data_IF_088397797879
#
_entry.id   IF_088397797879
#
_cell.length_a   1.000
_cell.length_b   1.000
_cell.length_c   1.000
_cell.angle_alpha   90.00
_cell.angle_beta   90.00
_cell.angle_gamma   90.00
#
_symmetry.space_group_name_H-M   'P 1'
#
loop_
_entity.id
_entity.type
_entity.pdbx_description
1 polymer ?
#
# COMPACT_ATOMS: atom_id res chain seq x y z
N UNK A 1 -51.25 23.79 59.45
CA UNK A 1 -49.69 24.70 58.94
C UNK A 1 -48.53 23.78 58.18
N UNK A 2 -48.37 23.94 57.01
CA UNK A 2 -47.65 23.28 56.37
C UNK A 2 -46.68 22.15 56.42
N UNK A 3 -47.48 21.34 55.38
CA UNK A 3 -47.59 20.56 54.20
C UNK A 3 -45.80 20.58 54.22
N UNK A 4 -45.03 19.00 54.36
CA UNK A 4 -43.87 19.26 53.71
C UNK A 4 -43.87 17.46 53.04
N UNK A 5 -43.86 17.94 51.89
CA UNK A 5 -43.89 16.66 50.58
C UNK A 5 -42.35 16.04 50.84
N UNK A 6 -41.89 14.97 51.33
CA UNK A 6 -40.98 14.50 50.74
C UNK A 6 -40.88 14.14 49.28
N UNK A 7 -39.64 15.08 49.05
CA UNK A 7 -39.14 15.38 47.68
C UNK A 7 -38.47 13.74 47.31
N UNK A 8 -38.80 13.15 46.36
CA UNK A 8 -38.28 12.13 45.55
C UNK A 8 -37.51 12.10 44.81
N UNK A 9 -36.39 11.22 45.68
CA UNK A 9 -35.14 11.52 44.57
C UNK A 9 -35.04 11.48 43.31
N UNK A 10 -34.56 12.66 42.53
CA UNK A 10 -34.92 12.15 41.05
C UNK A 10 -33.69 11.15 40.60
N UNK A 11 -34.60 10.80 39.34
CA UNK A 11 -33.68 9.40 38.88
C UNK A 11 -32.29 9.32 38.23
N UNK A 12 -31.69 10.89 38.56
CA UNK A 12 -30.16 10.51 37.91
C UNK A 12 -29.13 10.31 39.57
N UNK A 13 -29.91 9.48 40.03
CA UNK A 13 -28.49 9.18 41.20
C UNK A 13 -28.03 7.94 41.22
N UNK A 14 -28.48 7.31 40.04
CA UNK A 14 -27.87 6.07 39.57
C UNK A 14 -27.19 5.12 38.96
N UNK A 15 -26.80 6.07 37.99
CA UNK A 15 -25.62 5.48 37.06
C UNK A 15 -24.58 6.35 36.52
N UNK A 16 -23.37 5.44 36.25
CA UNK A 16 -21.87 6.40 35.68
C UNK A 16 -21.32 6.24 37.15
N UNK A 17 -21.08 5.01 37.88
CA UNK A 17 -19.85 4.55 38.74
C UNK A 17 -18.76 4.26 38.11
N UNK A 18 -18.44 3.77 36.53
CA UNK A 18 -17.93 2.98 35.89
C UNK A 18 -17.56 3.90 34.80
N UNK A 19 -16.14 3.46 34.24
CA UNK A 19 -15.77 3.86 33.20
C UNK A 19 -16.38 3.51 31.76
N UNK A 20 -16.76 5.03 30.80
CA UNK A 20 -17.55 4.36 29.63
C UNK A 20 -16.88 3.88 28.86
N UNK A 21 -15.65 3.00 29.07
CA UNK A 21 -14.79 2.37 27.74
C UNK A 21 -14.98 0.94 28.66
N UNK A 22 -15.53 0.91 29.92
CA UNK A 22 -15.29 -0.91 30.46
C UNK A 22 -15.29 -1.57 29.60
N UNK A 23 -16.56 -1.87 28.46
CA UNK A 23 -16.95 -3.03 27.82
C UNK A 23 -15.64 -3.19 26.42
N UNK A 24 -14.57 -2.49 26.70
CA UNK A 24 -13.95 -2.55 25.23
C UNK A 24 -12.91 -3.85 25.62
N UNK A 25 -13.05 -4.68 24.78
CA UNK A 25 -11.87 -5.77 24.78
C UNK A 25 -10.46 -5.15 24.13
N UNK A 26 -9.58 -5.65 25.19
CA UNK A 26 -8.23 -5.69 24.42
C UNK A 26 -8.01 -6.21 23.15
N UNK A 27 -7.48 -5.52 22.69
CA UNK A 27 -6.84 -6.35 20.98
C UNK A 27 -5.79 -6.97 21.28
N UNK A 28 -5.89 -8.18 20.64
CA UNK A 28 -4.47 -8.95 20.02
C UNK A 28 -3.12 -8.34 19.81
N UNK A 29 -2.22 -8.76 20.15
CA UNK A 29 -0.92 -7.70 19.48
C UNK A 29 -1.36 -8.43 18.53
N UNK A 30 -0.27 -7.74 17.71
CA UNK A 30 -0.04 -7.72 16.07
C UNK A 30 1.49 -8.78 15.89
N UNK A 31 0.96 -10.05 15.55
CA UNK A 31 2.09 -11.09 15.14
C UNK A 31 3.46 -10.81 15.16
N UNK A 32 3.30 -9.83 13.99
CA UNK A 32 4.97 -9.09 14.10
C UNK A 32 5.32 -8.21 14.45
N UNK A 33 4.58 -7.39 15.37
CA UNK A 33 5.33 -5.95 16.03
C UNK A 33 5.13 -6.95 17.21
N UNK A 34 4.86 -7.90 17.77
CA UNK A 34 5.01 -8.62 19.34
C UNK A 34 6.08 -9.17 19.44
N UNK A 35 6.63 -9.72 18.08
CA UNK A 35 7.52 -10.50 18.40
C UNK A 35 8.94 -9.81 18.40
N UNK A 36 8.98 -8.18 17.92
CA UNK A 36 10.00 -7.44 18.31
C UNK A 36 9.61 -6.31 19.72
N UNK A 37 9.14 -6.78 20.31
CA UNK A 37 8.65 -6.46 21.49
C UNK A 37 8.92 -7.65 22.61
N UNK A 38 8.72 -8.70 22.21
CA UNK A 38 9.43 -9.82 22.93
C UNK A 38 11.04 -9.92 22.55
N UNK A 39 12.05 -10.00 21.42
CA UNK A 39 13.00 -9.77 20.72
C UNK A 39 13.67 -8.51 21.70
N UNK A 40 13.12 -7.67 21.90
CA UNK A 40 13.97 -6.29 22.75
C UNK A 40 14.04 -6.34 24.41
N UNK A 41 12.96 -7.72 24.49
CA UNK A 41 12.73 -7.63 26.50
C UNK A 41 13.60 -8.88 26.59
N UNK A 42 14.49 -9.41 25.78
CA UNK A 42 15.01 -10.85 26.00
C UNK A 42 16.13 -9.94 26.32
N UNK A 43 16.78 -10.76 27.59
CA UNK A 43 18.27 -10.01 27.87
C UNK A 43 19.40 -10.81 27.24
N UNK A 44 19.09 -12.04 26.28
CA UNK A 44 19.96 -12.57 26.02
C UNK A 44 21.30 -11.93 24.87
N UNK A 45 22.25 -11.77 25.01
CA UNK A 45 22.99 -11.13 24.21
C UNK A 45 23.74 -11.55 23.17
N UNK A 46 22.79 -12.88 22.42
CA UNK A 46 22.98 -13.81 21.17
C UNK A 46 21.61 -13.51 20.60
N UNK A 47 20.42 -13.09 21.23
CA UNK A 47 19.23 -12.81 20.51
C UNK A 47 19.52 -12.20 18.81
N UNK A 48 18.72 -12.91 17.99
CA UNK A 48 18.44 -12.44 16.50
C UNK A 48 16.48 -12.39 16.49
N UNK A 49 16.54 -11.08 15.66
CA UNK A 49 14.85 -10.62 14.92
C UNK A 49 15.42 -11.19 13.51
N UNK A 50 14.64 -12.36 13.35
CA UNK A 50 14.09 -12.72 12.33
C UNK A 50 12.65 -12.07 11.70
N UNK A 51 11.64 -11.85 12.40
CA UNK A 51 10.30 -11.40 12.67
C UNK A 51 10.65 -10.04 11.53
N UNK A 52 10.90 -8.80 11.53
CA UNK A 52 10.52 -7.46 11.13
C UNK A 52 11.57 -7.49 10.01
N UNK A 53 10.69 -7.39 8.46
CA UNK A 53 10.84 -6.82 7.50
C UNK A 53 11.73 -5.73 6.76
N UNK A 54 12.41 -5.19 7.45
CA UNK A 54 13.31 -4.08 7.45
C UNK A 54 14.81 -4.24 7.05
N UNK A 55 15.38 -3.87 6.59
CA UNK A 55 16.65 -4.07 5.79
C UNK A 55 17.56 -3.81 7.69
N UNK A 56 18.30 -3.54 7.38
CA UNK A 56 19.49 -4.60 8.68
C UNK A 56 21.16 -4.24 7.92
N UNK A 57 21.89 -3.34 8.91
CA UNK A 57 23.43 -3.71 8.25
C UNK A 57 23.85 -5.20 8.72
N UNK A 58 24.93 -5.97 8.54
CA UNK A 58 26.16 -6.75 9.09
C UNK A 58 26.01 -6.89 10.77
N UNK A 59 25.32 -5.83 11.34
CA UNK A 59 25.82 -5.32 12.61
C UNK A 59 24.42 -5.69 12.99
N UNK A 60 23.34 -6.27 12.60
CA UNK A 60 22.01 -6.21 13.04
C UNK A 60 21.41 -4.69 13.17
N UNK A 61 21.78 -3.43 12.77
CA UNK A 61 21.30 -2.14 12.79
C UNK A 61 20.84 -1.49 12.05
N UNK A 62 19.88 -0.45 12.43
CA UNK A 62 18.91 -0.04 10.87
C UNK A 62 19.69 0.57 10.28
N UNK A 63 19.74 0.49 8.86
CA UNK A 63 20.48 1.51 8.15
C UNK A 63 19.85 2.84 7.29
N UNK A 64 20.53 3.72 7.50
CA UNK A 64 19.65 4.97 6.31
C UNK A 64 20.37 4.87 5.26
N UNK A 65 19.95 4.94 3.84
CA UNK A 65 21.09 5.16 3.05
C UNK A 65 21.54 6.28 2.65
N UNK A 66 22.94 6.60 2.03
CA UNK A 66 23.53 7.50 2.05
C UNK A 66 23.08 8.76 1.08
N UNK A 67 22.77 7.93 0.13
CA UNK A 67 21.51 8.83 -0.72
C UNK A 67 20.80 9.90 -0.19
N UNK A 68 19.63 9.02 0.65
CA UNK A 68 18.50 9.64 1.62
C UNK A 68 19.25 10.46 2.37
N UNK A 69 20.77 10.09 2.92
CA UNK A 69 21.09 11.08 3.68
C UNK A 69 21.97 12.93 2.92
N UNK A 70 22.42 12.18 1.60
CA UNK A 70 22.36 13.33 1.05
C UNK A 70 21.23 14.36 0.49
N UNK A 71 20.39 13.80 0.12
CA UNK A 71 19.14 14.20 0.12
C UNK A 71 18.47 15.40 0.89
N UNK A 72 18.24 14.58 2.29
CA UNK A 72 18.18 15.27 3.22
C UNK A 72 18.94 16.64 3.51
N UNK A 73 20.66 16.61 3.45
CA UNK A 73 21.41 17.46 3.33
C UNK A 73 21.12 18.72 2.09
N UNK A 74 20.04 18.29 1.46
CA UNK A 74 19.84 19.26 0.47
C UNK A 74 18.43 20.32 0.93
N UNK A 75 17.96 19.29 1.49
CA UNK A 75 16.31 19.13 1.64
C UNK A 75 16.41 20.37 2.99
N UNK A 76 17.46 19.86 4.08
CA UNK A 76 17.49 21.00 5.21
C UNK A 76 18.21 22.26 4.48
N UNK A 77 18.96 22.35 3.93
CA UNK A 77 20.32 23.58 3.59
C UNK A 77 19.10 24.15 2.65
N UNK A 78 18.00 24.23 1.79
CA UNK A 78 17.03 25.10 1.53
C UNK A 78 16.66 25.96 1.92
N UNK A 79 16.58 27.22 1.46
CA UNK A 79 15.90 28.11 2.71
C UNK A 79 14.91 28.86 1.78
N UNK A 80 14.15 28.15 0.43
CA UNK A 80 13.52 28.40 0.11
C UNK A 80 12.10 27.51 0.78
N UNK A 81 12.49 26.63 1.22
CA UNK A 81 11.56 25.23 1.57
C UNK A 81 10.54 26.15 3.02
N UNK A 82 9.82 25.96 2.77
CA UNK A 82 8.67 25.71 4.24
C UNK A 82 7.89 24.07 4.59
N UNK A 83 7.30 24.88 5.65
CA UNK A 83 6.68 23.27 6.29
C UNK A 83 4.95 23.93 5.86
N UNK A 84 4.38 24.32 4.49
CA UNK A 84 3.24 24.43 4.80
C UNK A 84 2.10 23.29 4.08
N UNK A 85 1.29 22.84 4.33
CA UNK A 85 0.61 22.22 3.71
C UNK A 85 0.66 21.55 2.77
N UNK A 86 0.36 19.78 1.97
CA UNK A 86 0.80 20.24 0.61
C UNK A 86 -1.00 20.09 -0.34
N UNK A 87 -0.90 20.04 -1.18
CA UNK A 87 -2.29 19.69 -1.99
C UNK A 87 -2.87 18.26 -1.64
N UNK A 88 -3.94 18.36 -1.13
CA UNK A 88 -4.18 16.58 -0.98
C UNK A 88 -4.17 15.72 -1.85
N UNK A 89 -3.70 15.70 -3.22
CA UNK A 89 -3.03 14.71 -3.89
C UNK A 89 -1.65 14.42 -3.34
N UNK A 90 -0.87 15.52 -2.78
CA UNK A 90 0.73 15.80 -2.41
C UNK A 90 1.19 16.43 -3.36
N UNK A 91 2.19 16.02 -3.12
CA UNK A 91 3.65 16.72 -3.40
C UNK A 91 3.55 16.50 -5.33
N UNK A 92 3.73 17.75 -6.09
CA UNK A 92 3.53 17.27 -7.45
C UNK A 92 4.20 16.50 -8.41
N UNK A 93 5.56 16.74 -8.22
CA UNK A 93 6.83 16.10 -8.72
C UNK A 93 6.87 14.38 -7.89
N UNK A 94 6.37 13.94 -6.64
CA UNK A 94 6.57 13.09 -6.54
C UNK A 94 6.02 12.28 -7.12
N UNK A 95 4.47 12.70 -7.15
CA UNK A 95 3.41 12.01 -8.06
C UNK A 95 4.10 11.25 -9.24
N UNK A 96 4.26 12.65 -9.94
CA UNK A 96 4.83 12.58 -11.60
C UNK A 96 6.14 11.51 -11.49
N UNK A 97 6.94 11.30 -10.74
CA UNK A 97 8.36 10.51 -10.74
C UNK A 97 7.25 9.14 -10.25
N UNK A 98 6.70 9.12 -9.66
CA UNK A 98 6.38 7.62 -8.94
C UNK A 98 5.85 7.19 -9.91
N UNK A 99 4.99 7.69 -10.81
CA UNK A 99 3.92 7.41 -11.81
C UNK A 99 5.31 6.62 -12.69
N UNK A 100 6.35 7.59 -13.77
CA UNK A 100 7.25 7.26 -13.90
C UNK A 100 7.94 6.04 -13.43
N UNK A 101 8.56 6.06 -12.51
CA UNK A 101 9.06 4.78 -12.01
C UNK A 101 8.24 3.75 -11.99
N UNK A 102 7.17 3.34 -11.65
CA UNK A 102 6.54 2.06 -11.52
C UNK A 102 6.24 1.82 -13.26
N UNK A 103 5.64 2.52 -13.92
CA UNK A 103 4.96 2.29 -15.25
C UNK A 103 6.32 2.50 -16.84
N UNK A 104 7.73 3.10 -16.38
CA UNK A 104 8.26 3.18 -17.16
C UNK A 104 7.67 5.40 -17.87
N UNK A 105 9.01 5.77 -18.26
CA UNK A 105 9.02 7.02 -18.55
C UNK A 105 8.42 7.37 -19.89
N UNK A 106 8.44 5.82 -20.97
CA UNK A 106 7.93 5.70 -21.95
C UNK A 106 6.11 5.19 -21.79
N UNK A 107 5.94 4.69 -20.89
CA UNK A 107 4.52 4.24 -20.83
C UNK A 107 3.64 5.07 -21.48
N UNK A 108 2.45 4.44 -22.81
CA UNK A 108 1.74 5.65 -23.48
C UNK A 108 0.90 5.82 -22.52
N UNK A 109 0.41 4.96 -21.14
CA UNK A 109 -0.87 5.79 -20.02
C UNK A 109 -0.08 6.78 -19.46
N UNK A 110 1.12 7.20 -19.23
CA UNK A 110 1.73 8.76 -19.09
C UNK A 110 1.68 9.25 -19.87
N UNK A 111 2.12 9.17 -21.54
CA UNK A 111 1.86 10.03 -22.76
C UNK A 111 0.39 10.70 -23.16
N UNK A 112 -0.53 9.44 -22.58
CA UNK A 112 -1.59 9.97 -23.04
C UNK A 112 -2.54 10.38 -21.85
N UNK A 113 -1.90 10.73 -20.60
CA UNK A 113 -2.40 11.32 -19.14
C UNK A 113 -3.41 10.75 -18.82
N UNK A 114 -3.41 9.10 -19.01
CA UNK A 114 -4.53 8.26 -18.62
C UNK A 114 -4.23 7.70 -16.72
N UNK A 115 -3.15 8.35 -16.74
CA UNK A 115 -2.71 8.13 -14.95
C UNK A 115 -2.96 8.98 -14.29
N UNK A 116 -4.07 8.66 -13.06
CA UNK A 116 -4.41 9.25 -11.95
C UNK A 116 -3.45 8.67 -10.79
N UNK A 117 -2.26 9.83 -10.30
CA UNK A 117 -1.48 9.66 -8.88
C UNK A 117 -1.11 10.50 -7.79
N UNK A 118 -2.11 9.59 -6.60
CA UNK A 118 -1.86 10.54 -5.17
C UNK A 118 -0.75 10.11 -4.55
N UNK A 119 -0.03 11.02 -3.55
CA UNK A 119 0.75 10.67 -2.57
C UNK A 119 -0.55 10.18 -1.40
N UNK A 120 0.62 8.92 -0.99
CA UNK A 120 -0.76 8.01 0.19
C UNK A 120 0.45 7.93 1.51
N UNK A 121 0.18 7.27 2.52
CA UNK A 121 0.72 6.83 3.80
C UNK A 121 1.15 5.41 3.53
N UNK A 122 2.43 5.42 2.60
CA UNK A 122 3.42 4.68 2.15
C UNK A 122 2.02 3.74 1.54
N UNK A 123 2.92 1.80 1.42
CA UNK A 123 1.87 0.67 0.70
C UNK A 123 0.38 0.59 1.46
N UNK A 124 0.55 0.98 2.84
CA UNK A 124 -0.82 0.15 3.51
C UNK A 124 -1.58 1.44 3.51
N UNK A 125 -1.30 2.67 3.28
CA UNK A 125 -1.79 3.86 3.07
C UNK A 125 -3.00 3.97 1.72
N UNK A 126 -1.65 3.91 0.57
CA UNK A 126 -2.36 3.42 -0.94
C UNK A 126 -3.28 2.18 -1.01
N UNK A 127 -2.87 1.44 -0.42
CA UNK A 127 -4.38 -0.01 -0.01
C UNK A 127 -5.08 0.75 -0.10
N UNK A 128 -4.87 1.45 1.51
CA UNK A 128 -6.49 1.84 2.21
C UNK A 128 -7.63 2.90 1.48
N UNK A 129 -6.59 3.87 0.60
CA UNK A 129 -7.61 4.72 -0.12
C UNK A 129 -8.10 3.78 -1.59
N UNK A 130 -7.12 2.94 -2.09
CA UNK A 130 -7.57 2.04 -3.15
C UNK A 130 -8.58 1.36 -3.20
N UNK A 131 -8.72 0.72 -2.03
CA UNK A 131 -9.71 -0.52 -1.43
C UNK A 131 -10.76 0.44 -1.10
N UNK A 132 -10.95 1.62 -0.57
CA UNK A 132 -12.33 2.48 -0.13
C UNK A 132 -12.82 3.15 -1.63
N UNK A 133 -11.85 3.42 -2.54
CA UNK A 133 -12.21 4.23 -3.63
C UNK A 133 -12.72 2.88 -4.85
N UNK A 134 -12.94 1.81 -4.81
CA UNK A 134 -12.89 0.74 -5.68
C UNK A 134 -14.35 -0.21 -4.75
N UNK A 135 -14.65 0.32 -3.31
CA UNK A 135 -15.78 0.07 -2.65
C UNK A 135 -16.98 1.26 -2.51
N UNK A 136 -16.10 1.97 -2.56
CA UNK A 136 -17.74 3.53 -3.46
C UNK A 136 -17.75 3.34 -4.93
N UNK A 137 -16.90 3.41 -6.31
CA UNK A 137 -16.90 3.43 -7.40
C UNK A 137 -17.09 2.39 -8.54
N UNK A 138 -16.51 1.16 -7.61
CA UNK A 138 -16.32 0.07 -8.84
C UNK A 138 -17.55 -0.89 -8.50
N UNK A 139 -17.96 -1.32 -9.78
CA UNK A 139 -19.28 -2.15 -9.93
C UNK A 139 -19.41 -3.73 -9.23
N UNK A 140 -17.93 -4.18 -8.79
CA UNK A 140 -17.41 -5.70 -8.30
C UNK A 140 -16.81 -5.07 -6.95
N UNK A 141 -17.10 -5.51 -5.94
CA UNK A 141 -16.67 -5.55 -4.96
C UNK A 141 -15.92 -6.51 -3.98
N UNK A 142 -15.30 -7.66 -5.33
CA UNK A 142 -14.98 -9.30 -4.03
C UNK A 142 -13.29 -8.87 -4.77
N UNK A 143 -12.15 -8.81 -3.81
CA UNK A 143 -11.12 -8.88 -3.96
C UNK A 143 -10.15 -9.98 -3.72
N UNK A 144 -9.63 -10.62 -4.38
CA UNK A 144 -9.14 -12.06 -4.61
C UNK A 144 -7.32 -11.72 -4.02
N UNK A 145 -6.84 -12.59 -3.15
CA UNK A 145 -6.35 -12.10 -2.56
C UNK A 145 -5.03 -13.78 -2.09
N UNK A 146 -3.74 -13.74 -2.64
CA UNK A 146 -3.11 -14.85 -2.43
C UNK A 146 -3.12 -15.26 -1.43
N UNK A 147 -2.86 -17.12 -1.38
CA UNK A 147 -2.99 -17.83 -0.17
C UNK A 147 -1.31 -18.64 -0.70
N UNK A 148 -0.81 -18.23 0.83
CA UNK A 148 -0.59 -16.77 1.94
C UNK A 148 -0.10 -15.28 1.21
N UNK A 149 -0.57 -14.60 2.26
CA UNK A 149 -0.62 -13.17 1.86
C UNK A 149 0.27 -12.50 2.85
N UNK A 150 0.82 -11.07 2.95
CA UNK A 150 0.87 -10.19 3.82
C UNK A 150 0.08 -9.82 4.44
N UNK A 151 0.20 -10.24 5.96
CA UNK A 151 -1.23 -10.19 7.07
C UNK A 151 -2.02 -9.86 6.94
N UNK A 152 -1.95 -8.14 7.04
CA UNK A 152 -2.60 -6.86 6.90
C UNK A 152 -3.49 -6.46 5.61
N UNK A 153 -3.54 -7.26 4.61
CA UNK A 153 -3.87 -7.62 3.23
C UNK A 153 -5.55 -7.71 3.50
N UNK A 154 -6.03 -9.11 4.59
CA UNK A 154 -7.30 -9.21 4.44
C UNK A 154 -8.26 -8.15 5.27
N UNK A 155 -6.85 -6.99 6.38
CA UNK A 155 -8.01 -5.95 7.13
C UNK A 155 -7.88 -4.93 6.39
N UNK A 156 -6.92 -4.51 5.71
CA UNK A 156 -7.05 -3.48 5.02
C UNK A 156 -8.28 -3.32 3.85
N UNK A 157 -8.88 -4.38 3.44
CA UNK A 157 -9.93 -4.39 2.13
C UNK A 157 -11.14 -4.80 2.62
N UNK A 158 -10.91 -5.60 3.73
CA UNK A 158 -12.15 -5.64 4.96
C UNK A 158 -12.86 -4.51 4.98
N UNK A 159 -11.95 -3.80 5.76
CA UNK A 159 -12.29 -2.16 6.72
C UNK A 159 -12.36 -1.13 5.28
N UNK A 160 -12.14 -1.53 4.17
CA UNK A 160 -12.19 -0.56 3.09
C UNK A 160 -13.82 -0.84 2.35
N UNK A 161 -14.04 -1.85 2.55
CA UNK A 161 -15.63 -2.36 2.63
C UNK A 161 -15.67 -3.35 1.36
N UNK A 162 -14.80 -3.76 0.81
CA UNK A 162 -14.71 -5.55 -0.17
C UNK A 162 -14.72 -6.21 0.74
N UNK A 163 -15.24 -7.47 -0.08
CA UNK A 163 -15.34 -8.68 0.14
C UNK A 163 -14.26 -9.43 -0.08
N UNK A 164 -13.53 -9.99 0.45
CA UNK A 164 -12.00 -10.66 0.54
C UNK A 164 -11.90 -11.98 0.00
N UNK A 165 -11.64 -13.07 -0.89
CA UNK A 165 -11.04 -14.03 -1.48
C UNK A 165 -9.92 -14.38 -1.34
N UNK A 166 -9.96 -15.64 -1.85
CA UNK A 166 -8.36 -16.00 -1.92
C UNK A 166 -7.78 -16.93 -2.98
N UNK A 167 -7.11 -16.72 -3.63
CA UNK A 167 -6.65 -17.44 -4.68
C UNK A 167 -5.31 -18.13 -3.84
N UNK A 168 -5.28 -19.90 -4.83
CA UNK A 168 -3.78 -20.80 -4.39
C UNK A 168 -2.58 -19.79 -5.28
N UNK A 169 -1.62 -19.79 -4.29
CA UNK A 169 -0.44 -19.18 -4.84
C UNK A 169 1.16 -19.85 -4.61
N UNK A 170 1.44 -20.41 -3.04
CA UNK A 170 2.31 -21.61 -2.74
C UNK A 170 1.88 -22.44 -2.71
N UNK A 171 2.39 -23.90 -3.05
CA UNK A 171 2.33 -24.71 -2.84
C UNK A 171 3.85 -25.36 -1.70
N UNK A 172 3.21 -26.17 -1.07
CA UNK A 172 4.29 -26.01 0.25
C UNK A 172 5.13 -28.02 -0.06
N UNK A 173 4.82 -28.43 -1.06
CA UNK A 173 5.43 -29.54 -1.38
C UNK A 173 6.12 -29.09 -2.65
N UNK A 174 6.17 -28.48 -3.78
CA UNK A 174 7.75 -27.72 -4.27
C UNK A 174 7.91 -26.18 -3.63
N UNK A 175 7.55 -26.00 -2.74
CA UNK A 175 7.69 -24.69 -2.27
C UNK A 175 8.02 -23.56 -3.23
N UNK A 176 7.03 -23.80 -3.89
CA UNK A 176 7.38 -22.89 -5.73
C UNK A 176 5.51 -22.18 -5.41
N UNK A 177 5.77 -21.85 -6.85
CA UNK A 177 4.23 -21.39 -7.38
C UNK A 177 3.16 -22.32 -7.28
N UNK A 178 2.56 -22.34 -6.74
CA UNK A 178 0.97 -23.34 -7.81
C UNK A 178 0.28 -23.00 -8.43
N UNK A 179 0.66 -22.90 -9.48
CA UNK A 179 0.50 -21.67 -11.10
C UNK A 179 -0.94 -22.57 -11.52
N UNK A 180 -0.97 -23.92 -11.34
CA UNK A 180 -2.15 -24.18 -11.81
C UNK A 180 -3.24 -23.98 -10.91
N UNK A 181 -3.15 -23.89 -9.77
CA UNK A 181 -4.01 -23.43 -8.58
C UNK A 181 -4.32 -22.23 -9.05
N UNK A 182 -3.60 -21.62 -9.24
CA UNK A 182 -3.43 -19.49 -9.45
C UNK A 182 -4.63 -19.47 -10.14
N UNK A 183 -3.82 -20.45 -11.72
CA UNK A 183 -4.97 -20.10 -12.77
C UNK A 183 -6.01 -20.42 -13.02
N UNK A 184 -6.20 -22.09 -12.07
CA UNK A 184 -7.50 -22.16 -12.13
C UNK A 184 -8.70 -21.37 -10.88
N UNK A 185 -8.07 -20.65 -10.21
CA UNK A 185 -8.63 -19.98 -9.21
C UNK A 185 -9.49 -18.36 -9.85
N UNK A 186 -8.71 -17.71 -10.06
CA UNK A 186 -8.70 -17.04 -11.02
C UNK A 186 -9.63 -17.00 -12.47
N UNK A 187 -9.66 -18.01 -13.02
CA UNK A 187 -10.65 -18.47 -14.25
C UNK A 187 -12.02 -18.61 -13.37
N UNK A 188 -11.93 -19.08 -12.38
CA UNK A 188 -13.58 -19.19 -11.42
C UNK A 188 -14.06 -17.92 -10.62
N UNK A 189 -13.19 -16.93 -10.88
CA UNK A 189 -13.67 -15.68 -10.79
C UNK A 189 -14.84 -14.75 -11.29
N UNK A 190 -15.93 -14.07 -10.58
CA UNK A 190 -16.65 -13.74 -11.22
C UNK A 190 -15.74 -12.17 -12.03
N UNK A 191 -16.76 -12.28 -13.58
CA UNK A 191 -15.67 -10.89 -14.42
C UNK A 191 -16.26 -9.79 -13.13
N UNK A 192 -15.28 -8.80 -13.50
CA UNK A 192 -14.77 -7.51 -13.18
C UNK A 192 -14.34 -7.40 -11.50
N UNK A 193 -14.03 -9.03 -10.77
CA UNK A 193 -13.28 -9.03 -9.52
C UNK A 193 -11.68 -9.14 -9.72
N UNK A 194 -11.42 -7.95 -8.64
CA UNK A 194 -10.35 -7.18 -8.23
C UNK A 194 -9.78 -8.29 -7.89
N UNK A 195 -8.44 -8.26 -8.22
CA UNK A 195 -7.07 -9.02 -8.07
C UNK A 195 -6.04 -8.52 -7.42
N UNK A 196 -5.44 -8.93 -6.11
CA UNK A 196 -4.83 -8.18 -5.91
C UNK A 196 -3.30 -9.12 -5.68
N UNK A 197 -2.31 -8.59 -6.64
CA UNK A 197 -1.30 -8.85 -7.06
C UNK A 197 0.10 -8.46 -6.60
N UNK A 198 0.65 -9.28 -6.26
CA UNK A 198 2.53 -8.78 -5.50
C UNK A 198 3.82 -8.29 -6.97
N UNK A 199 4.02 -6.77 -7.13
CA UNK A 199 4.37 -6.73 -8.30
C UNK A 199 5.83 -7.77 -8.24
N UNK A 200 6.44 -7.66 -7.31
CA UNK A 200 7.57 -9.01 -6.98
C UNK A 200 8.40 -8.86 -5.86
N UNK A 201 8.88 -9.70 -5.53
CA UNK A 201 9.34 -10.48 -4.05
C UNK A 201 8.15 -10.56 -2.90
N UNK A 202 6.83 -11.42 -3.17
CA UNK A 202 5.96 -12.07 -2.81
C UNK A 202 6.66 -12.31 -1.13
N UNK A 203 5.43 -11.31 -0.64
CA UNK A 203 5.18 -11.37 0.69
C UNK A 203 3.99 -12.72 1.31
N UNK A 204 4.56 -13.80 1.87
CA UNK A 204 5.84 -13.73 2.92
C UNK A 204 6.78 -14.46 2.56
N UNK A 205 6.59 -15.44 1.15
CA UNK A 205 6.71 -16.32 0.31
C UNK A 205 8.41 -16.52 -0.34
N UNK A 206 8.01 -15.26 -0.77
CA UNK A 206 9.66 -15.08 -1.50
C UNK A 206 10.12 -14.95 -3.31
N UNK A 207 8.53 -16.02 -3.72
CA UNK A 207 8.28 -16.39 -4.51
C UNK A 207 7.48 -15.61 -5.74
N UNK A 208 8.11 -15.37 -6.90
CA UNK A 208 7.72 -14.98 -8.26
C UNK A 208 7.53 -15.69 -9.16
N UNK A 209 6.06 -15.24 -9.69
CA UNK A 209 5.83 -15.83 -11.01
C UNK A 209 7.25 -15.38 -12.23
N UNK A 210 7.82 -16.00 -13.02
CA UNK A 210 8.12 -16.04 -14.03
C UNK A 210 7.24 -14.94 -14.97
N UNK A 211 8.12 -14.43 -16.20
CA UNK A 211 7.60 -13.45 -17.07
C UNK A 211 6.38 -14.23 -18.06
N UNK A 212 6.94 -15.58 -18.29
CA UNK A 212 6.27 -16.18 -18.87
C UNK A 212 4.50 -16.57 -18.45
N UNK A 213 5.40 -17.12 -16.87
CA UNK A 213 3.84 -17.39 -16.27
C UNK A 213 2.97 -16.00 -16.19
N UNK A 214 3.43 -14.84 -15.91
CA UNK A 214 3.21 -13.51 -15.73
C UNK A 214 2.47 -12.77 -16.95
N UNK A 215 2.91 -13.75 -18.05
CA UNK A 215 1.82 -13.29 -19.51
C UNK A 215 0.65 -14.15 -19.48
N UNK A 216 0.76 -15.17 -18.80
CA UNK A 216 -0.23 -16.67 -18.87
C UNK A 216 -1.66 -15.50 -18.12
N UNK A 217 -1.18 -15.03 -17.00
CA UNK A 217 -1.48 -14.48 -15.85
C UNK A 217 -2.12 -13.27 -16.59
N UNK A 218 -1.86 -12.53 -17.32
CA UNK A 218 -2.30 -11.19 -18.00
C UNK A 218 -3.18 -11.26 -18.38
N UNK A 219 -3.13 -12.94 -19.61
CA UNK A 219 -4.38 -13.10 -20.58
C UNK A 219 -5.14 -13.58 -20.06
N UNK A 220 -5.25 -14.36 -19.07
CA UNK A 220 -6.37 -14.93 -18.27
C UNK A 220 -7.14 -13.44 -17.68
N UNK A 221 -6.21 -12.72 -16.62
CA UNK A 221 -7.08 -11.80 -16.32
C UNK A 221 -7.83 -11.05 -17.37
N UNK A 222 -7.24 -10.30 -18.51
CA UNK A 222 -7.98 -9.62 -19.24
C UNK A 222 -9.31 -10.74 -20.05
N UNK A 223 -9.19 -11.97 -20.71
CA UNK A 223 -10.46 -12.63 -21.22
C UNK A 223 -11.46 -12.55 -20.28
N UNK A 224 -11.07 -12.69 -18.81
CA UNK A 224 -12.19 -13.04 -17.57
C UNK A 224 -12.70 -11.33 -17.14
N UNK A 225 -12.11 -10.30 -18.00
CA UNK A 225 -12.34 -8.80 -17.44
C UNK A 225 -12.09 -8.66 -15.85
N UNK A 226 -11.04 -8.93 -15.51
CA UNK A 226 -10.86 -8.96 -14.17
C UNK A 226 -9.76 -7.39 -13.88
N UNK A 227 -9.55 -6.95 -12.82
CA UNK A 227 -9.16 -5.73 -12.52
C UNK A 227 -8.24 -6.06 -11.68
N UNK A 228 -6.90 -5.62 -12.30
CA UNK A 228 -5.49 -6.16 -11.46
C UNK A 228 -5.16 -4.65 -10.16
N UNK A 229 -4.82 -4.96 -9.06
CA UNK A 229 -4.62 -3.85 -8.14
C UNK A 229 -2.90 -4.81 -7.53
N UNK A 230 -2.08 -3.88 -8.21
CA UNK A 230 -0.40 -4.36 -7.79
C UNK A 230 -0.26 -3.89 -6.23
N UNK A 231 0.12 -4.32 -5.79
CA UNK A 231 1.37 -3.98 -4.35
C UNK A 231 2.69 -3.97 -4.69
N UNK A 232 2.95 -2.95 -4.76
CA UNK A 232 4.73 -3.08 -5.05
C UNK A 232 5.64 -1.69 -3.62
N UNK A 233 6.06 -3.14 -3.15
CA UNK A 233 6.45 -2.46 -1.82
C UNK A 233 7.81 -2.35 -1.96
N UNK A 234 8.44 -3.31 -2.63
CA UNK A 234 9.74 -3.84 -3.08
C UNK A 234 10.22 -3.66 -4.37
N UNK A 235 10.42 -3.19 -5.48
CA UNK A 235 10.63 -2.88 -6.92
C UNK A 235 12.68 -2.25 -6.32
N UNK A 236 13.38 -3.33 -6.70
CA UNK A 236 14.68 -3.25 -6.81
C UNK A 236 15.41 -4.36 -5.87
N UNK A 237 14.60 -4.75 -5.57
CA UNK A 237 15.23 -5.69 -3.86
C UNK A 237 14.97 -7.07 -4.32
N UNK A 238 13.69 -7.78 -5.62
CA UNK A 238 13.88 -8.80 -6.03
C UNK A 238 15.37 -8.61 -6.68
N UNK A 239 15.51 -8.47 -7.64
CA UNK A 239 16.40 -8.52 -9.41
C UNK A 239 17.40 -7.56 -8.31
N UNK A 240 17.59 -6.77 -7.63
CA UNK A 240 18.47 -5.17 -7.77
C UNK A 240 18.52 -4.19 -9.03
N UNK A 241 17.52 -4.72 -10.18
CA UNK A 241 17.29 -3.62 -10.85
C UNK A 241 14.91 -3.06 -10.96
N UNK A 242 15.59 -1.78 -10.85
CA UNK A 242 14.07 -1.45 -10.63
C UNK A 242 13.02 -1.26 -11.90
N UNK A 243 13.78 -1.47 -13.35
CA UNK A 243 12.84 -1.54 -14.12
C UNK A 243 12.53 -3.36 -14.52
N UNK A 244 12.97 -4.44 -14.20
CA UNK A 244 13.17 -5.64 -13.91
C UNK A 244 12.33 -6.20 -12.85
N UNK A 245 12.02 -5.46 -11.82
CA UNK A 245 11.30 -5.55 -10.43
C UNK A 245 9.68 -5.21 -11.20
N UNK A 246 9.56 -4.01 -11.93
CA UNK A 246 8.48 -3.46 -12.40
C UNK A 246 8.04 -4.05 -13.43
N UNK A 247 8.23 -4.82 -14.34
CA UNK A 247 7.86 -6.03 -15.41
C UNK A 247 6.06 -5.92 -15.33
N UNK A 248 5.97 -6.78 -14.43
CA UNK A 248 4.81 -7.42 -14.08
C UNK A 248 3.20 -6.63 -14.20
N UNK A 249 4.15 -5.17 -13.70
CA UNK A 249 3.00 -4.01 -13.91
C UNK A 249 3.32 -3.20 -15.31
N UNK A 250 4.39 -3.62 -16.13
CA UNK A 250 4.26 -2.52 -17.21
C UNK A 250 3.63 -3.32 -18.01
N UNK A 251 3.93 -5.25 -17.94
CA UNK A 251 2.78 -5.73 -18.89
C UNK A 251 1.56 -5.44 -19.26
N UNK A 252 1.00 -5.37 -17.75
CA UNK A 252 -0.30 -5.20 -18.23
C UNK A 252 -0.89 -3.53 -18.12
N UNK A 253 0.01 -2.69 -18.07
CA UNK A 253 -0.40 -1.23 -18.94
C UNK A 253 -0.13 -1.34 -20.52
N UNK A 254 0.80 -2.29 -21.11
CA UNK A 254 1.59 -1.90 -22.45
C UNK A 254 0.23 -2.55 -23.14
N UNK A 255 -0.55 -2.78 -23.12
CA UNK A 255 -1.81 -3.73 -23.86
C UNK A 255 -3.10 -2.03 -23.57
N UNK A 256 -2.99 -1.19 -23.02
CA UNK A 256 -3.80 0.07 -22.60
C UNK A 256 -4.36 -0.40 -21.63
N UNK A 257 -4.64 -1.30 -20.88
CA UNK A 257 -5.36 -1.70 -19.70
C UNK A 257 -5.32 -1.13 -18.47
N UNK A 258 -6.29 -1.18 -17.78
CA UNK A 258 -6.64 -0.61 -16.79
C UNK A 258 -5.86 -1.33 -15.59
N UNK A 259 -5.65 -0.74 -14.10
CA UNK A 259 -4.92 -1.24 -13.24
C UNK A 259 -5.01 -0.01 -12.31
N UNK A 260 -4.87 -0.24 -10.60
CA UNK A 260 -4.62 0.18 -9.65
C UNK A 260 -2.64 -0.28 -9.24
N UNK A 261 -1.94 0.92 -8.76
CA UNK A 261 -0.63 0.21 -7.91
C UNK A 261 -0.40 0.90 -7.09
N UNK A 262 -0.57 -0.01 -5.72
CA UNK A 262 0.37 0.91 -4.55
C UNK A 262 1.59 0.51 -4.46
N UNK A 263 2.10 1.61 -4.41
CA UNK A 263 3.47 2.16 -4.24
C UNK A 263 4.14 2.07 -2.83
N UNK A 264 4.98 1.97 -2.17
CA UNK A 264 6.13 2.03 -0.88
C UNK A 264 7.13 2.22 -1.22
N UNK A 265 8.20 3.22 -0.81
CA UNK A 265 9.49 3.38 -0.48
C UNK A 265 10.02 3.08 0.78
N UNK A 266 9.25 2.75 1.59
CA UNK A 266 9.49 2.08 3.06
C UNK A 266 10.36 1.03 3.15
N UNK A 267 10.82 0.23 2.35
CA UNK A 267 12.06 -0.40 1.95
C UNK A 267 12.90 -0.06 0.98
N UNK A 268 13.01 -0.14 -0.48
CA UNK A 268 13.74 0.28 -1.38
C UNK A 268 14.61 1.72 -0.92
N UNK A 269 14.28 2.65 -0.60
CA UNK A 269 14.35 3.98 0.46
C UNK A 269 14.72 3.73 1.66
N UNK A 270 14.71 2.57 2.55
CA UNK A 270 14.23 2.68 3.62
C UNK A 270 13.66 3.73 4.80
N UNK A 271 12.81 4.41 4.26
CA UNK A 271 11.99 5.50 4.54
C UNK A 271 10.93 5.05 5.46
N UNK A 272 11.26 3.72 6.13
CA UNK A 272 9.75 3.30 6.38
C UNK A 272 8.79 4.08 7.86
N UNK A 273 9.67 4.63 8.10
CA UNK A 273 9.06 5.63 9.51
C UNK A 273 8.50 6.82 8.54
N UNK A 274 8.83 7.09 7.86
CA UNK A 274 8.31 8.37 6.97
C UNK A 274 6.65 8.59 6.40
N UNK A 275 6.67 7.53 6.16
CA UNK A 275 5.54 7.07 5.32
C UNK A 275 4.85 7.34 4.14
N UNK A 276 6.10 7.49 2.96
CA UNK A 276 5.82 7.57 2.11
C UNK A 276 5.56 6.61 1.08
N UNK A 277 4.21 7.06 0.21
CA UNK A 277 4.08 6.09 -0.76
C UNK A 277 3.06 6.78 -1.93
N UNK A 278 2.75 6.13 -3.28
CA UNK A 278 1.82 6.64 -4.05
C UNK A 278 0.70 5.13 -4.66
N UNK A 279 -0.36 6.12 -4.79
CA UNK A 279 -1.22 5.21 -5.43
C UNK A 279 -1.52 5.34 -6.95
N UNK A 280 -1.20 5.02 -7.34
CA UNK A 280 -1.64 5.12 -9.33
C UNK A 280 -2.62 4.09 -9.36
N UNK A 281 -3.55 4.88 -10.28
CA UNK A 281 -4.55 4.03 -11.35
C UNK A 281 -4.44 4.33 -12.60
N UNK A 282 -4.09 3.71 -13.56
CA UNK A 282 -4.06 3.18 -15.10
C UNK A 282 -5.37 3.61 -15.63
N UNK A 283 -6.23 4.29 -16.00
CA UNK A 283 -7.70 4.80 -16.72
C UNK A 283 -7.62 4.50 -18.19
N UNK A 284 -8.66 4.44 -18.86
CA UNK A 284 -8.81 3.95 -20.35
C UNK A 284 -8.83 5.79 -21.02
N UNK A 285 -8.87 6.52 -20.30
CA UNK A 285 -8.58 8.41 -20.83
C UNK A 285 -8.50 8.94 -19.70
N UNK A 286 -8.12 10.28 -20.01
CA UNK A 286 -7.16 11.28 -19.38
C UNK A 286 -9.07 11.83 -18.88
N UNK A 287 -9.84 12.30 -19.54
CA UNK A 287 -10.55 12.34 -19.44
C UNK A 287 -12.00 11.59 -17.82
N UNK A 288 -11.41 10.63 -17.75
CA UNK A 288 -11.59 9.24 -16.47
C UNK A 288 -10.60 9.30 -15.63
N UNK A 289 -9.48 9.64 -15.57
CA UNK A 289 -8.00 10.05 -15.11
C UNK A 289 -8.18 11.00 -14.09
N UNK A 290 -8.89 12.11 -14.66
CA UNK A 290 -9.39 13.54 -14.19
C UNK A 290 -10.47 13.54 -12.76
N UNK A 291 -11.11 12.78 -13.44
CA UNK A 291 -12.83 12.49 -12.23
C UNK A 291 -12.37 11.17 -11.21
N UNK A 292 -11.39 10.28 -11.57
CA UNK A 292 -10.70 9.69 -10.55
C UNK A 292 -9.88 10.16 -9.89
N UNK A 293 -9.04 10.94 -9.97
CA UNK A 293 -8.71 12.44 -8.90
C UNK A 293 -9.17 12.82 -8.20
N UNK A 294 -10.53 13.24 -8.98
CA UNK A 294 -11.42 14.16 -8.04
C UNK A 294 -11.65 13.16 -6.94
N UNK A 295 -12.50 12.02 -7.35
CA UNK A 295 -12.49 11.42 -6.14
C UNK A 295 -11.93 10.89 -5.42
N UNK A 296 -10.73 10.08 -5.98
CA UNK A 296 -9.46 10.13 -4.37
C UNK A 296 -9.64 11.04 -3.40
N UNK A 297 -9.26 12.47 -3.96
CA UNK A 297 -9.55 13.06 -3.32
C UNK A 297 -10.59 13.99 -2.13
N UNK A 298 -11.83 13.03 -2.11
CA UNK A 298 -13.19 13.10 -1.37
C UNK A 298 -13.07 11.94 -0.28
N UNK A 299 -11.71 10.75 -0.92
CA UNK A 299 -11.43 9.60 0.01
C UNK A 299 -10.44 10.02 0.82
N UNK A 300 -9.15 10.61 0.38
CA UNK A 300 -7.97 11.09 1.60
C UNK A 300 -8.66 12.12 2.20
N UNK A 301 -9.60 13.34 1.69
CA UNK A 301 -9.28 14.34 2.81
C UNK A 301 -10.05 14.55 3.98
N UNK A 302 -11.48 13.01 4.26
CA UNK A 302 -11.66 13.11 5.72
C UNK A 302 -10.56 12.02 6.39
N UNK A 303 -9.87 11.37 5.47
CA UNK A 303 -8.84 10.51 6.50
C UNK A 303 -7.66 11.04 6.73
N UNK A 304 -6.85 11.83 6.31
CA UNK A 304 -5.64 12.45 6.72
C UNK A 304 -5.41 13.86 5.93
N UNK A 305 -6.47 14.17 5.47
CA UNK A 305 -6.82 15.56 5.01
C UNK A 305 -5.39 15.49 4.00
N UNK A 306 -4.12 15.70 4.37
CA UNK A 306 -3.24 15.84 3.09
C UNK A 306 -1.94 15.05 3.78
N UNK A 307 -1.11 14.37 2.68
CA UNK A 307 0.09 13.58 2.83
C UNK A 307 1.40 14.44 3.37
N UNK A 308 2.43 13.93 4.15
CA UNK A 308 3.48 14.03 4.83
C UNK A 308 4.42 14.87 4.07
N UNK A 309 5.35 16.39 3.77
CA UNK A 309 6.02 16.71 2.87
C UNK A 309 7.35 15.84 2.75
N UNK A 310 7.26 15.68 4.21
CA UNK A 310 9.36 15.15 4.24
C UNK A 310 9.84 14.08 3.18
N UNK A 311 9.31 12.91 3.66
CA UNK A 311 9.59 11.75 2.93
C UNK A 311 9.33 11.98 1.53
N UNK A 312 8.23 12.42 1.04
CA UNK A 312 8.09 12.83 -0.56
C UNK A 312 9.20 13.50 -1.36
N UNK A 313 9.31 14.36 -0.63
CA UNK A 313 10.81 15.47 -0.79
C UNK A 313 11.83 14.57 -1.18
N UNK A 314 12.34 13.65 -0.38
CA UNK A 314 13.41 12.85 -0.28
C UNK A 314 13.41 12.34 -1.43
N UNK A 315 11.91 11.44 -1.86
CA UNK A 315 12.12 10.78 -2.92
C UNK A 315 12.00 11.65 -4.18
N UNK A 316 11.28 12.70 -4.02
CA UNK A 316 10.94 13.64 -5.40
C UNK A 316 12.75 13.93 -5.23
N UNK A 317 13.63 14.24 -4.74
CA UNK A 317 15.01 14.75 -4.95
C UNK A 317 15.87 13.55 -5.60
N UNK A 318 15.79 12.17 -5.01
CA UNK A 318 16.61 11.06 -5.24
C UNK A 318 16.07 10.99 -7.05
N UNK A 319 14.95 10.67 -7.20
CA UNK A 319 14.27 10.66 -8.76
C UNK A 319 14.55 11.67 -9.56
N UNK A 320 14.35 12.65 -9.48
CA UNK A 320 15.22 13.70 -10.17
C UNK A 320 16.29 13.60 -11.12
N UNK A 321 17.34 13.24 -9.90
CA UNK A 321 18.69 13.06 -10.39
C UNK A 321 18.86 11.87 -11.14
N UNK A 322 18.07 10.73 -11.01
CA UNK A 322 17.93 9.68 -12.32
C UNK A 322 17.38 10.33 -13.26
N UNK A 323 16.79 11.19 -13.19
CA UNK A 323 16.08 11.58 -15.00
C UNK A 323 16.81 12.77 -15.88
N UNK A 324 18.32 13.47 -15.04
CA UNK A 324 19.74 13.99 -15.29
C UNK A 324 20.22 12.76 -16.14
N UNK A 325 20.44 12.73 -17.78
CA UNK A 325 21.08 11.93 -18.62
C UNK A 325 22.87 12.11 -18.16
#
# INVERSE_FOLDING_TARGET
MASQNPIAPSPAAGLYGGSVFANVVQAPEDPILGVTVAYNKDPSPVKVNLGVGAYRTEEGKPLVLNVVRRAEQLLVNDPSRVKEYLPITGLADFNKLSAKLIFGADSPAIQENRVATVQCLSGTGSLRVGGEFLARHYHERTIYIPQPTWGNHPKVFTLAGLSVKTYRYYDPTTRGLNFEGLLADLSAAPPGAIVLLHACAHNPTGVDPTLDQWEQIRLLMRSKGLLPFFDSAYQGFASGNLDADAQSVRMFVADGGECLTAQSYAKNMGLYGERVGALSIVCKSADVATRVESQLKLVIRPMYSNPPIHGASIVATILKDRVVP
#
